data_IF_002408913718
#
_entry.id   IF_002408913718
#
_cell.length_a   1.000
_cell.length_b   1.000
_cell.length_c   1.000
_cell.angle_alpha   90.00
_cell.angle_beta   90.00
_cell.angle_gamma   90.00
#
_symmetry.space_group_name_H-M   'P 1'
#
loop_
_entity.id
_entity.type
_entity.pdbx_description
1 polymer ?
#
# COMPACT_ATOMS: atom_id res chain seq x y z
N UNK A 1 -30.79 1.09 -19.24
CA UNK A 1 -29.84 2.04 -17.91
C UNK A 1 -28.52 1.13 -17.16
N UNK A 2 -26.89 1.93 -17.39
CA UNK A 2 -25.82 1.43 -17.46
C UNK A 2 -25.35 0.68 -16.02
N UNK A 3 -24.77 -0.80 -16.44
CA UNK A 3 -24.53 -1.24 -15.20
C UNK A 3 -22.69 -1.09 -14.52
N UNK A 4 -22.12 -0.75 -13.61
CA UNK A 4 -21.11 -0.10 -13.87
C UNK A 4 -20.53 -1.36 -12.98
N UNK A 5 -19.36 -2.29 -13.57
CA UNK A 5 -18.29 -3.13 -12.71
C UNK A 5 -16.95 -3.03 -13.28
N UNK A 6 -16.19 -2.12 -11.80
CA UNK A 6 -16.75 -2.08 -10.42
C UNK A 6 -17.55 -0.92 -9.76
N UNK A 7 -18.23 -1.47 -9.14
CA UNK A 7 -19.35 -0.44 -8.63
C UNK A 7 -18.91 0.90 -8.06
N UNK A 8 -19.30 2.28 -8.10
CA UNK A 8 -18.72 3.54 -7.58
C UNK A 8 -18.84 3.94 -6.52
N UNK A 9 -19.12 2.92 -5.37
CA UNK A 9 -18.81 2.88 -3.77
C UNK A 9 -17.39 1.96 -3.70
N UNK A 10 -16.70 1.24 -4.68
CA UNK A 10 -15.65 0.33 -4.53
C UNK A 10 -14.63 1.64 -4.74
N UNK A 11 -14.47 2.91 -4.88
CA UNK A 11 -13.61 4.34 -4.82
C UNK A 11 -13.35 4.22 -3.33
N UNK A 12 -14.31 3.81 -2.75
CA UNK A 12 -13.69 4.30 -1.35
C UNK A 12 -12.83 3.01 -0.71
N UNK A 13 -12.92 1.51 -1.04
CA UNK A 13 -11.60 0.88 -0.77
C UNK A 13 -10.62 0.94 -1.60
N UNK A 14 -10.63 2.22 -2.51
CA UNK A 14 -9.11 2.35 -3.52
C UNK A 14 -8.64 3.87 -2.97
N UNK A 15 -9.20 4.51 -1.52
CA UNK A 15 -8.69 5.38 -1.23
C UNK A 15 -8.06 5.39 -0.05
N UNK A 16 -7.21 5.44 0.16
CA UNK A 16 -5.78 5.07 1.15
C UNK A 16 -6.29 6.08 2.68
N UNK A 17 -6.93 7.27 2.51
CA UNK A 17 -7.71 7.53 3.93
C UNK A 17 -8.48 6.62 4.78
N UNK A 18 -8.89 5.38 3.80
CA UNK A 18 -9.46 4.34 5.06
C UNK A 18 -8.28 3.76 5.53
N UNK A 19 -7.05 3.58 5.62
CA UNK A 19 -6.38 3.43 6.49
C UNK A 19 -6.37 3.82 7.72
N UNK A 20 -6.14 5.06 7.64
CA UNK A 20 -6.31 5.84 9.08
C UNK A 20 -7.83 5.61 9.76
N UNK A 21 -8.95 5.42 9.17
CA UNK A 21 -10.12 5.26 9.63
C UNK A 21 -9.96 3.47 10.01
N UNK A 22 -9.46 2.80 9.26
CA UNK A 22 -9.66 1.22 9.68
C UNK A 22 -8.66 1.14 10.83
N UNK A 23 -7.59 1.86 11.00
CA UNK A 23 -6.59 2.32 12.55
C UNK A 23 -7.49 2.61 13.37
N UNK A 24 -8.23 3.96 13.10
CA UNK A 24 -9.27 4.41 14.40
C UNK A 24 -10.16 3.69 14.95
N UNK A 25 -10.38 2.77 14.19
CA UNK A 25 -11.74 1.72 14.52
C UNK A 25 -11.19 0.84 15.27
N UNK A 26 -9.92 0.03 14.57
CA UNK A 26 -9.35 -1.02 15.10
C UNK A 26 -7.51 -0.72 15.59
N UNK A 27 -7.37 -0.11 16.64
CA UNK A 27 -6.08 -0.03 17.53
C UNK A 27 -5.58 -1.07 17.57
N UNK A 28 -3.93 -1.13 17.09
CA UNK A 28 -3.38 -2.58 17.86
C UNK A 28 -3.82 -3.64 16.81
N UNK A 29 -4.74 -3.88 15.74
CA UNK A 29 -5.14 -4.64 15.05
C UNK A 29 -3.60 -5.30 14.27
N UNK A 30 -3.38 -6.69 14.40
CA UNK A 30 -1.71 -7.62 13.97
C UNK A 30 -1.66 -7.22 12.32
N UNK A 31 -2.78 -6.99 11.53
CA UNK A 31 -3.04 -6.92 10.13
C UNK A 31 -3.06 -5.24 9.79
N UNK A 32 -2.68 -4.37 10.77
CA UNK A 32 -3.15 -2.98 10.45
C UNK A 32 -1.73 -2.15 10.62
N UNK A 33 -1.28 -0.92 10.44
CA UNK A 33 -0.25 0.03 11.10
C UNK A 33 -0.60 0.62 11.14
N UNK A 34 -0.27 1.43 12.14
CA UNK A 34 -0.64 3.34 12.24
C UNK A 34 -0.65 4.26 11.06
N UNK A 35 -1.81 4.49 11.03
CA UNK A 35 -2.41 5.27 9.83
C UNK A 35 -3.28 6.80 10.10
N UNK A 36 -2.65 7.99 9.61
CA UNK A 36 -3.13 9.30 10.22
C UNK A 36 -3.14 10.08 8.50
N UNK A 37 -3.97 10.84 8.74
CA UNK A 37 -4.12 12.12 7.28
C UNK A 37 -3.76 13.47 7.41
N UNK A 38 -3.50 13.71 8.81
CA UNK A 38 -3.31 15.34 9.13
C UNK A 38 -1.66 15.56 9.69
N UNK A 39 -0.94 14.28 10.08
CA UNK A 39 0.31 14.58 9.81
C UNK A 39 1.06 13.16 10.13
N UNK A 40 2.63 12.81 9.80
CA UNK A 40 2.55 11.41 11.07
C UNK A 40 2.83 11.33 12.52
N UNK A 41 2.56 12.35 12.84
CA UNK A 41 2.29 12.11 14.32
C UNK A 41 3.17 12.16 15.58
N UNK A 42 3.30 10.93 15.38
CA UNK A 42 4.36 10.42 16.89
C UNK A 42 5.49 9.61 15.69
N UNK A 43 4.68 8.92 14.66
CA UNK A 43 5.72 8.04 13.68
C UNK A 43 7.43 8.84 13.58
N UNK A 44 8.29 8.04 13.63
CA UNK A 44 9.48 8.50 13.33
C UNK A 44 9.96 7.80 12.31
N UNK A 45 9.23 6.68 11.61
CA UNK A 45 9.91 6.22 10.36
C UNK A 45 8.39 5.77 9.92
N UNK A 46 8.21 6.10 8.80
CA UNK A 46 6.62 6.84 7.89
C UNK A 46 6.65 6.74 6.30
N UNK A 47 5.67 5.94 5.88
CA UNK A 47 5.71 6.05 4.31
C UNK A 47 4.24 7.23 3.88
N UNK A 48 3.94 8.54 3.50
CA UNK A 48 3.33 9.08 2.91
C UNK A 48 2.79 8.81 1.50
N UNK A 49 1.69 8.35 1.50
CA UNK A 49 0.84 7.79 0.14
C UNK A 49 -0.16 9.21 -0.13
N UNK A 50 -0.25 9.20 -1.37
CA UNK A 50 -1.37 10.26 -2.32
C UNK A 50 -2.79 9.35 -1.50
N UNK A 51 -3.44 10.04 -2.00
CA UNK A 51 -4.68 9.20 -0.98
C UNK A 51 -5.02 8.41 -2.60
N UNK A 52 -5.52 8.78 -3.49
CA UNK A 52 -5.64 8.60 -4.65
C UNK A 52 -4.81 7.86 -5.67
N UNK A 53 -3.16 7.90 -5.48
CA UNK A 53 -2.45 7.47 -6.21
C UNK A 53 -2.45 5.97 -6.48
N UNK A 54 -1.60 5.77 -7.26
CA UNK A 54 -1.84 4.50 -7.93
C UNK A 54 0.10 4.11 -8.02
N UNK A 55 0.39 2.41 -8.27
CA UNK A 55 1.57 2.10 -8.61
C UNK A 55 2.78 2.67 -7.92
N UNK A 56 2.59 3.05 -6.75
CA UNK A 56 3.75 3.52 -5.91
C UNK A 56 4.42 5.14 -6.64
N UNK A 57 3.77 5.96 -7.25
CA UNK A 57 3.73 7.08 -7.41
C UNK A 57 4.10 7.92 -6.59
N UNK A 58 4.97 9.00 -6.74
CA UNK A 58 4.04 10.09 -5.32
C UNK A 58 4.42 9.65 -3.84
N UNK A 59 4.93 8.31 -4.00
CA UNK A 59 5.40 7.82 -2.71
C UNK A 59 6.67 8.48 -1.87
N UNK A 60 6.46 8.39 -0.56
CA UNK A 60 7.32 9.12 0.24
C UNK A 60 7.88 8.43 1.55
N UNK A 61 9.10 7.74 1.43
CA UNK A 61 9.59 6.51 2.42
C UNK A 61 10.44 7.51 3.46
N UNK A 62 10.18 8.05 4.52
CA UNK A 62 10.64 8.93 5.81
C UNK A 62 11.05 7.74 6.67
N UNK A 63 12.70 7.56 7.14
CA UNK A 63 13.42 6.69 7.92
C UNK A 63 14.26 7.73 8.48
N UNK A 64 15.22 6.83 9.45
CA UNK A 64 16.39 7.45 9.83
C UNK A 64 17.26 7.69 9.47
N UNK A 65 17.63 6.64 8.38
CA UNK A 65 18.24 6.79 7.19
C UNK A 65 17.90 8.03 6.17
N UNK A 66 17.21 8.52 6.26
CA UNK A 66 16.67 9.85 5.18
C UNK A 66 15.53 9.56 4.48
N UNK A 67 15.16 10.38 3.68
CA UNK A 67 13.77 10.29 2.99
C UNK A 67 14.17 9.86 1.57
N UNK A 68 12.96 8.90 1.06
CA UNK A 68 13.32 8.21 -0.60
C UNK A 68 11.49 8.71 -1.12
N UNK A 69 11.84 9.19 -2.35
CA UNK A 69 10.48 9.73 -3.30
C UNK A 69 10.63 9.04 -4.47
N UNK A 70 9.45 8.71 -4.62
CA UNK A 70 8.82 8.18 -6.02
C UNK A 70 8.34 9.91 -7.09
N UNK A 71 8.65 9.69 -7.94
CA UNK A 71 7.70 11.28 -9.13
C UNK A 71 6.66 10.57 -9.24
N UNK A 72 5.93 11.28 -10.07
CA UNK A 72 4.37 10.92 -10.50
C UNK A 72 3.17 12.79 -10.56
N UNK A 73 2.15 11.82 -10.35
CA UNK A 73 1.02 13.39 -10.94
C UNK A 73 0.14 13.64 -9.38
N UNK A 74 0.59 12.49 -8.65
CA UNK A 74 -1.09 12.68 -7.59
C UNK A 74 0.11 13.17 -6.16
N UNK A 75 -0.95 13.91 -5.70
CA UNK A 75 -0.80 14.65 -4.48
C UNK A 75 -1.83 15.65 -3.26
N UNK A 76 -2.11 16.13 -4.92
CA UNK A 76 -3.17 17.43 -4.76
C UNK A 76 -4.30 16.72 -3.95
N UNK A 77 -4.64 15.94 -3.72
CA UNK A 77 -5.73 15.40 -2.81
C UNK A 77 -5.42 14.91 -1.21
N UNK A 78 -4.20 15.46 -0.94
CA UNK A 78 -2.88 15.17 0.40
C UNK A 78 -2.77 13.68 0.61
N UNK A 79 -2.26 13.27 1.83
CA UNK A 79 -1.61 12.34 1.95
C UNK A 79 -2.43 11.76 3.09
N UNK A 80 -2.15 10.09 2.83
CA UNK A 80 -2.25 9.15 4.52
C UNK A 80 -0.42 9.13 4.82
N UNK A 81 -0.50 9.00 5.81
CA UNK A 81 1.12 9.02 6.63
C UNK A 81 0.94 7.46 7.45
N UNK A 82 1.38 6.70 7.01
CA UNK A 82 1.10 5.38 7.68
C UNK A 82 2.41 4.80 7.92
N UNK A 83 2.80 4.20 9.41
CA UNK A 83 4.55 3.44 9.96
C UNK A 83 4.92 2.76 9.00
N UNK A 84 5.77 3.28 8.85
CA UNK A 84 7.14 2.46 7.82
C UNK A 84 7.08 0.81 8.24
N UNK A 85 7.09 -0.13 7.20
CA UNK A 85 7.68 -1.26 7.64
C UNK A 85 8.13 -2.55 6.29
N UNK A 86 9.35 -2.10 6.58
CA UNK A 86 10.50 -2.94 5.27
C UNK A 86 9.51 -3.96 4.59
N UNK A 87 9.43 -4.16 3.75
CA UNK A 87 9.40 -5.88 2.73
C UNK A 87 10.27 -6.16 3.19
N UNK A 88 10.16 -7.68 3.38
CA UNK A 88 11.32 -9.14 3.04
C UNK A 88 12.09 -8.69 2.34
N UNK A 89 13.40 -8.70 2.63
CA UNK A 89 14.29 -8.31 1.92
C UNK A 89 14.91 -10.20 1.50
N UNK A 90 14.44 -10.54 -0.22
CA UNK A 90 14.79 -12.25 -0.31
C UNK A 90 16.03 -11.86 -1.27
N UNK A 91 16.94 -12.29 -2.08
CA UNK A 91 17.71 -12.53 -3.08
C UNK A 91 17.68 -11.53 -3.48
N UNK A 92 18.36 -10.41 -2.66
CA UNK A 92 18.00 -8.63 -2.98
C UNK A 92 17.28 -7.86 -3.33
N UNK A 93 16.04 -8.40 -3.47
CA UNK A 93 14.96 -8.09 -3.72
C UNK A 93 13.58 -7.82 -2.29
N UNK A 94 12.86 -6.76 -2.69
CA UNK A 94 11.82 -6.35 -1.32
C UNK A 94 10.47 -7.00 -2.16
N UNK A 95 10.10 -8.35 -1.43
CA UNK A 95 9.06 -9.13 -1.93
C UNK A 95 7.10 -8.49 -1.37
N UNK A 96 6.91 -8.47 -2.13
CA UNK A 96 5.36 -8.19 -1.56
C UNK A 96 3.90 -9.44 -1.95
N UNK A 97 2.97 -9.88 -1.25
CA UNK A 97 2.39 -10.47 -1.58
C UNK A 97 0.80 -9.64 -1.89
N UNK A 98 0.23 -10.11 -2.90
CA UNK A 98 -0.94 -9.77 -3.14
C UNK A 98 -1.92 -10.88 -2.77
N UNK A 99 -3.39 -10.48 -2.59
CA UNK A 99 -4.38 -11.32 -2.49
C UNK A 99 -5.58 -11.05 -3.58
N UNK A 100 -5.69 -11.76 -4.12
CA UNK A 100 -7.15 -11.61 -4.77
C UNK A 100 -8.27 -11.98 -4.29
N UNK A 101 -9.18 -10.87 -4.26
CA UNK A 101 -10.67 -11.25 -3.34
C UNK A 101 -12.27 -11.12 -4.84
N UNK A 102 -12.61 -12.19 -5.00
CA UNK A 102 -13.59 -12.53 -5.71
C UNK A 102 -15.20 -12.72 -4.97
N UNK A 103 -16.15 -11.79 -5.16
CA UNK A 103 -16.83 -11.99 -4.17
C UNK A 103 -16.80 -12.15 -2.46
N UNK A 104 -16.31 -11.34 -2.13
CA UNK A 104 -15.43 -11.53 -0.41
C UNK A 104 -15.00 -12.76 -0.67
N UNK A 105 -14.67 -13.07 -1.49
CA UNK A 105 -13.57 -14.94 -0.86
C UNK A 105 -12.29 -14.72 -1.31
N UNK A 106 -11.23 -14.61 -0.73
CA UNK A 106 -9.85 -15.07 -1.29
C UNK A 106 -9.79 -16.11 -2.79
N UNK A 107 -9.28 -15.44 -3.65
CA UNK A 107 -9.51 -16.53 -4.78
C UNK A 107 -8.50 -16.42 -5.26
N UNK A 108 -7.15 -15.99 -4.76
CA UNK A 108 -5.54 -16.37 -5.98
C UNK A 108 -4.54 -15.41 -4.71
N UNK A 109 -3.49 -15.97 -4.56
CA UNK A 109 -2.24 -15.24 -4.81
C UNK A 109 -1.71 -14.71 -5.07
N UNK A 110 -0.59 -13.28 -5.54
CA UNK A 110 0.41 -12.93 -6.54
C UNK A 110 1.61 -12.98 -5.43
N UNK A 111 2.75 -12.94 -6.15
CA UNK A 111 4.05 -12.46 -5.17
C UNK A 111 5.00 -11.21 -6.56
N UNK A 112 5.09 -9.80 -5.98
CA UNK A 112 5.54 -8.86 -6.78
C UNK A 112 6.92 -8.65 -6.05
N UNK A 113 8.16 -8.62 -7.11
CA UNK A 113 9.38 -8.08 -6.20
C UNK A 113 9.95 -7.15 -7.12
N UNK A 114 10.71 -5.73 -5.98
CA UNK A 114 11.24 -4.98 -6.58
C UNK A 114 12.86 -4.90 -5.90
N UNK A 115 13.71 -4.13 -6.79
CA UNK A 115 15.30 -3.61 -6.24
C UNK A 115 14.55 -2.96 -5.05
N UNK A 116 14.08 -1.73 -5.09
CA UNK A 116 13.37 -0.53 -4.30
C UNK A 116 12.97 -0.69 -3.29
N UNK A 117 12.44 -0.53 -2.35
CA UNK A 117 11.27 -0.51 -1.56
C UNK A 117 10.02 -0.13 -1.59
N UNK A 118 9.86 0.31 -2.78
CA UNK A 118 8.80 1.00 -2.87
C UNK A 118 8.50 0.05 -4.32
N UNK A 119 7.08 -0.88 -4.24
CA UNK A 119 6.60 -2.01 -5.25
C UNK A 119 5.95 -1.05 -6.03
N UNK A 120 6.64 -0.76 -7.45
CA UNK A 120 5.64 0.13 -8.43
C UNK A 120 5.30 -0.24 -10.20
N UNK A 121 5.22 0.18 -10.85
CA UNK A 121 4.36 -0.63 -12.18
C UNK A 121 5.88 -1.25 -12.79
N UNK A 122 7.14 -1.44 -12.35
CA UNK A 122 7.65 -2.03 -12.67
C UNK A 122 7.94 -3.25 -11.99
N UNK A 123 7.73 -3.41 -11.03
CA UNK A 123 7.95 -4.81 -10.58
C UNK A 123 7.60 -5.61 -10.95
N UNK A 124 8.58 -6.72 -10.74
CA UNK A 124 8.24 -8.02 -11.43
C UNK A 124 7.09 -9.35 -10.62
N UNK A 125 6.57 -9.79 -11.66
CA UNK A 125 5.62 -10.83 -11.10
C UNK A 125 6.66 -12.30 -11.15
N UNK A 126 6.23 -13.02 -9.79
CA UNK A 126 7.31 -14.01 -9.91
C UNK A 126 5.67 -15.23 -9.66
N UNK A 127 6.51 -16.07 -10.20
CA UNK A 127 6.14 -17.72 -11.04
C UNK A 127 6.30 -18.17 -9.34
N UNK A 128 5.15 -18.87 -8.69
CA UNK A 128 4.98 -19.23 -7.19
C UNK A 128 3.93 -20.43 -7.32
N UNK A 129 4.48 -21.29 -6.56
CA UNK A 129 3.62 -22.56 -6.16
C UNK A 129 3.57 -22.88 -4.93
N UNK A 130 2.57 -23.28 -4.55
CA UNK A 130 2.41 -23.86 -2.87
C UNK A 130 2.26 -25.48 -3.35
N UNK A 131 3.37 -25.95 -1.88
CA UNK A 131 3.19 -27.53 -1.73
C UNK A 131 2.42 -27.84 -0.87
N UNK A 132 1.65 -28.29 -0.81
CA UNK A 132 0.85 -29.03 0.47
C UNK A 132 1.53 -29.66 1.97
#
# INVERSE_FOLDING_TARGET
>A
PTTWLEPAWKMLLSNKALLAVLWELFPGHELLLPAYLDSPRHLTEYVAKPLLGREGANVRIVTEAGESATNGIYGTEGWCYQEFRALPRLDGNHVVLGSWVIDNAAAGLGIRESASLITDAHARFLPHYIDP
#
